data_IF_146455574221
#
_entry.id   IF_146455574221
#
_cell.length_a   1.000
_cell.length_b   1.000
_cell.length_c   1.000
_cell.angle_alpha   90.00
_cell.angle_beta   90.00
_cell.angle_gamma   90.00
#
_symmetry.space_group_name_H-M   'P 1'
#
loop_
_entity.id
_entity.type
_entity.pdbx_description
1 polymer ?
#
# COMPACT_ATOMS: atom_id res chain seq x y z
N UNK A 1 46.19 -8.00 4.81
CA UNK A 1 44.80 -7.28 4.44
C UNK A 1 43.84 -7.82 4.57
N UNK A 2 43.37 -8.65 5.49
CA UNK A 2 42.44 -9.27 5.87
C UNK A 2 41.04 -8.45 5.88
N UNK A 3 40.34 -8.86 4.47
CA UNK A 3 39.02 -8.53 4.70
C UNK A 3 37.66 -8.72 5.61
N UNK A 4 37.32 -7.59 6.35
CA UNK A 4 36.53 -8.54 6.90
C UNK A 4 34.94 -8.96 6.09
N UNK A 5 34.40 -9.87 6.67
CA UNK A 5 33.14 -10.57 6.01
C UNK A 5 32.22 -9.63 6.96
N UNK A 6 31.35 -9.28 5.71
CA UNK A 6 30.20 -8.49 6.50
C UNK A 6 29.59 -9.46 7.54
N UNK A 7 29.16 -8.97 8.51
CA UNK A 7 28.22 -9.99 9.43
C UNK A 7 26.71 -10.19 8.83
N UNK A 8 25.98 -11.06 7.97
CA UNK A 8 24.67 -11.18 8.13
C UNK A 8 23.83 -10.56 9.70
N UNK A 9 23.14 -9.11 9.23
CA UNK A 9 21.97 -8.79 10.10
C UNK A 9 21.32 -9.81 10.66
N UNK A 10 20.98 -9.31 11.97
CA UNK A 10 20.03 -11.22 12.49
C UNK A 10 18.71 -10.46 11.88
N UNK A 11 17.73 -11.25 11.60
CA UNK A 11 15.96 -10.99 10.99
C UNK A 11 15.71 -10.47 11.80
N UNK A 12 15.16 -8.90 11.55
CA UNK A 12 14.24 -8.15 11.99
C UNK A 12 13.06 -9.13 13.04
N UNK A 13 12.91 -9.33 14.09
CA UNK A 13 12.21 -9.95 15.35
C UNK A 13 10.69 -9.09 14.86
N UNK A 14 10.59 -7.66 14.00
CA UNK A 14 9.22 -6.97 13.71
C UNK A 14 8.34 -7.19 12.68
N UNK A 15 7.41 -8.04 12.75
CA UNK A 15 6.61 -8.49 11.34
C UNK A 15 6.00 -7.81 10.79
N UNK A 16 6.74 -7.81 9.53
CA UNK A 16 6.26 -7.22 8.64
C UNK A 16 4.50 -7.46 8.30
N UNK A 17 4.62 -6.27 7.24
CA UNK A 17 3.16 -6.48 7.35
C UNK A 17 2.41 -8.06 6.80
N UNK A 18 2.71 -8.26 5.90
CA UNK A 18 2.65 -10.04 5.24
C UNK A 18 2.63 -10.52 6.50
N UNK A 19 2.91 -10.46 7.70
CA UNK A 19 3.11 -11.66 8.93
C UNK A 19 2.21 -10.94 10.08
N UNK A 20 1.77 -9.47 9.95
CA UNK A 20 0.76 -9.07 10.88
C UNK A 20 -0.42 -8.95 10.40
N UNK A 21 -0.65 -8.66 9.35
CA UNK A 21 -1.87 -8.57 9.21
C UNK A 21 -2.51 -10.13 8.68
N UNK A 22 -1.50 -10.97 8.29
CA UNK A 22 -1.71 -12.57 8.06
C UNK A 22 -2.60 -13.24 9.58
N UNK A 23 -1.45 -13.14 10.25
CA UNK A 23 -1.80 -13.59 11.74
C UNK A 23 -3.17 -12.90 12.25
N UNK A 24 -3.37 -11.68 12.06
CA UNK A 24 -4.79 -11.44 12.81
C UNK A 24 -6.17 -11.79 11.83
N UNK A 25 -5.57 -12.13 10.54
CA UNK A 25 -6.63 -12.57 9.93
C UNK A 25 -6.64 -14.10 10.05
N UNK A 26 -5.91 -14.73 10.45
CA UNK A 26 -5.97 -16.53 10.83
C UNK A 26 -6.68 -16.60 12.05
N UNK A 27 -6.69 -15.61 13.19
CA UNK A 27 -7.36 -14.92 14.55
C UNK A 27 -8.82 -14.62 14.15
N UNK A 28 -8.92 -14.20 13.66
CA UNK A 28 -10.42 -13.61 12.95
C UNK A 28 -11.00 -14.80 11.95
N UNK A 29 -10.59 -15.42 11.26
CA UNK A 29 -10.85 -16.43 10.74
C UNK A 29 -11.35 -17.89 11.48
N UNK A 30 -10.05 -17.80 12.59
CA UNK A 30 -10.34 -19.18 13.79
C UNK A 30 -11.63 -19.09 14.87
N UNK A 31 -12.06 -17.53 15.02
CA UNK A 31 -13.29 -17.03 15.79
C UNK A 31 -14.50 -17.01 14.78
N UNK A 32 -14.61 -16.92 13.62
CA UNK A 32 -15.69 -17.66 12.92
C UNK A 32 -16.14 -18.80 13.40
N UNK A 33 -17.51 -18.64 13.65
CA UNK A 33 -17.97 -20.15 13.04
C UNK A 33 -18.31 -20.53 11.81
N UNK A 34 -17.67 -21.92 11.65
CA UNK A 34 -18.09 -22.51 10.62
C UNK A 34 -19.96 -22.25 10.44
N UNK A 35 -20.25 -21.58 9.98
CA UNK A 35 -21.59 -22.34 9.01
C UNK A 35 -22.67 -21.12 8.12
N UNK A 36 -23.66 -21.39 7.42
CA UNK A 36 -24.56 -20.37 6.79
C UNK A 36 -25.10 -19.97 7.34
N UNK A 37 -24.99 -19.26 8.74
CA UNK A 37 -25.77 -17.89 9.15
C UNK A 37 -25.67 -16.74 8.53
N UNK A 38 -26.89 -16.51 8.37
CA UNK A 38 -26.89 -14.61 7.74
C UNK A 38 -25.84 -13.95 8.31
N UNK A 39 -25.80 -12.96 6.99
CA UNK A 39 -24.42 -11.75 8.02
C UNK A 39 -24.87 -11.31 9.14
N UNK A 40 -23.64 -10.97 10.20
CA UNK A 40 -24.12 -10.23 10.89
C UNK A 40 -24.26 -9.24 11.14
N UNK A 41 -25.07 -8.57 11.15
CA UNK A 41 -25.29 -7.18 10.84
C UNK A 41 -25.08 -6.53 12.47
N UNK A 42 -25.23 -6.89 13.37
CA UNK A 42 -24.75 -6.10 14.71
C UNK A 42 -23.38 -6.21 14.66
N UNK A 43 -22.63 -6.60 14.42
CA UNK A 43 -21.08 -6.92 14.35
C UNK A 43 -20.61 -6.27 13.38
N UNK A 44 -21.28 -6.24 11.94
CA UNK A 44 -20.99 -5.35 11.15
C UNK A 44 -21.11 -4.17 11.30
N UNK A 45 -21.97 -3.60 12.27
CA UNK A 45 -22.30 -2.37 12.51
C UNK A 45 -21.71 -1.56 13.60
N UNK A 46 -21.18 -2.77 14.35
CA UNK A 46 -19.86 -1.97 15.10
C UNK A 46 -18.45 -2.21 15.07
N UNK A 47 -18.39 -2.64 14.07
CA UNK A 47 -16.93 -3.06 13.84
C UNK A 47 -17.06 -1.84 12.60
N UNK A 48 -17.99 -1.61 11.88
CA UNK A 48 -18.35 -0.07 10.74
C UNK A 48 -17.91 1.18 11.88
N UNK A 49 -18.55 1.20 13.21
CA UNK A 49 -18.64 2.04 13.60
C UNK A 49 -17.30 2.75 14.49
N UNK A 50 -16.90 1.38 14.51
CA UNK A 50 -14.80 1.66 15.52
C UNK A 50 -14.42 1.99 14.50
N UNK A 51 -14.12 1.02 13.11
CA UNK A 51 -13.20 1.49 11.87
C UNK A 51 -13.59 3.79 11.57
N UNK A 52 -15.06 3.86 11.63
CA UNK A 52 -14.87 5.15 11.51
C UNK A 52 -14.34 6.24 12.76
N UNK A 53 -14.50 5.85 13.99
CA UNK A 53 -14.49 6.07 14.60
C UNK A 53 -12.28 6.14 14.96
N UNK A 54 -11.91 5.17 14.25
CA UNK A 54 -10.52 5.32 14.37
C UNK A 54 -10.02 5.45 12.71
N UNK A 55 -10.71 5.53 12.06
CA UNK A 55 -10.39 6.92 10.96
C UNK A 55 -9.83 8.13 10.87
N UNK A 56 -11.42 8.88 11.99
CA UNK A 56 -11.51 10.30 12.12
C UNK A 56 -9.98 10.50 13.12
N UNK A 57 -10.17 9.31 13.66
CA UNK A 57 -8.87 9.60 15.01
C UNK A 57 -7.26 10.08 14.26
N UNK A 58 -7.50 8.89 13.49
CA UNK A 58 -6.03 9.16 12.19
C UNK A 58 -6.20 10.73 12.23
N UNK A 59 -6.68 11.28 11.05
CA UNK A 59 -6.98 11.92 10.49
C UNK A 59 -6.63 13.20 11.35
N UNK A 60 -6.94 13.64 13.07
CA UNK A 60 -7.01 14.13 14.17
C UNK A 60 -5.49 14.12 14.35
N UNK A 61 -4.93 13.09 14.53
CA UNK A 61 -3.68 12.97 14.78
C UNK A 61 -2.85 13.53 14.22
N UNK A 62 -2.93 13.09 12.22
CA UNK A 62 -2.26 14.18 11.47
C UNK A 62 -2.21 15.82 11.32
N UNK A 63 -3.60 15.93 11.51
CA UNK A 63 -3.88 17.56 11.85
C UNK A 63 -2.63 17.45 13.10
N UNK A 64 -2.89 17.22 14.03
CA UNK A 64 -2.42 17.61 15.68
C UNK A 64 -0.48 17.02 15.47
N UNK A 65 0.23 16.43 14.66
CA UNK A 65 1.26 16.54 14.50
C UNK A 65 1.81 15.18 15.47
N UNK A 66 0.83 14.59 16.28
CA UNK A 66 0.86 13.17 16.99
C UNK A 66 0.90 12.18 16.03
N UNK A 67 2.45 11.45 15.77
CA UNK A 67 3.05 10.65 15.17
C UNK A 67 2.85 9.36 15.79
N UNK A 68 2.40 9.37 17.37
CA UNK A 68 2.29 8.41 18.05
C UNK A 68 0.93 7.60 17.78
N UNK A 69 0.07 8.73 18.32
CA UNK A 69 -1.38 8.25 17.85
C UNK A 69 -1.65 8.64 16.55
N UNK A 70 -1.00 8.58 15.59
CA UNK A 70 -1.11 8.56 14.09
C UNK A 70 -0.70 7.01 14.13
N UNK A 71 0.12 6.60 14.21
CA UNK A 71 0.52 4.65 14.43
C UNK A 71 -0.25 4.12 15.03
N UNK A 72 -1.28 4.21 15.80
CA UNK A 72 -2.04 3.38 16.91
C UNK A 72 -2.98 3.51 16.11
N UNK A 73 -3.96 4.71 15.92
CA UNK A 73 -4.73 4.75 15.16
C UNK A 73 -4.94 4.51 13.96
N UNK A 74 -3.86 4.17 13.31
CA UNK A 74 -3.90 3.58 12.00
C UNK A 74 -3.94 2.37 11.86
N UNK A 75 -3.18 1.41 12.58
CA UNK A 75 -3.64 0.32 13.06
C UNK A 75 -4.86 -0.14 13.50
N UNK A 76 -5.28 0.04 14.38
CA UNK A 76 -7.03 0.63 14.56
C UNK A 76 -7.81 0.33 13.27
N UNK A 77 -7.40 1.58 12.48
CA UNK A 77 -8.14 1.28 11.10
C UNK A 77 -8.33 0.05 10.68
N UNK A 78 -6.73 -0.56 10.48
CA UNK A 78 -6.90 -1.83 9.60
C UNK A 78 -7.09 -2.96 10.26
N UNK A 79 -7.05 -3.08 11.82
CA UNK A 79 -7.94 -4.09 12.78
C UNK A 79 -9.29 -3.76 12.35
N UNK A 80 -9.82 -3.28 12.35
CA UNK A 80 -11.51 -2.61 11.75
C UNK A 80 -11.71 -3.23 10.61
N UNK A 81 -11.04 -3.08 10.18
CA UNK A 81 -11.31 -3.23 8.94
C UNK A 81 -11.47 -4.77 8.30
N UNK A 82 -10.60 -5.24 8.56
CA UNK A 82 -10.24 -6.37 8.42
C UNK A 82 -11.61 -7.60 9.24
N UNK A 83 -12.10 -6.55 10.84
CA UNK A 83 -13.38 -7.62 11.40
C UNK A 83 -14.28 -6.99 10.47
N UNK A 84 -14.65 -6.02 9.71
CA UNK A 84 -15.24 -5.47 8.40
C UNK A 84 -15.60 -6.88 7.37
N UNK A 85 -14.65 -7.04 6.77
CA UNK A 85 -14.51 -8.20 5.94
C UNK A 85 -14.95 -9.68 6.31
N UNK A 86 -14.30 -9.78 8.05
CA UNK A 86 -14.64 -11.29 8.71
C UNK A 86 -16.26 -11.21 8.99
N UNK A 87 -16.82 -10.09 8.90
CA UNK A 87 -18.27 -9.93 9.70
C UNK A 87 -19.23 -10.08 7.77
N UNK A 88 -18.73 -9.64 6.80
CA UNK A 88 -19.44 -9.95 5.87
C UNK A 88 -19.23 -10.80 4.96
N UNK A 89 -18.00 -11.83 5.17
CA UNK A 89 -17.74 -12.70 4.64
C UNK A 89 -17.06 -12.51 3.12
N UNK A 90 -16.41 -11.36 3.62
CA UNK A 90 -15.06 -11.10 2.27
C UNK A 90 -13.77 -11.63 2.43
N UNK A 91 -13.60 -12.08 1.40
CA UNK A 91 -12.08 -13.23 1.49
C UNK A 91 -11.14 -11.57 1.57
N UNK A 92 -10.24 -11.62 2.27
CA UNK A 92 -9.26 -10.74 2.10
C UNK A 92 -8.38 -10.71 0.89
N UNK A 93 -7.89 -12.31 0.64
CA UNK A 93 -7.12 -12.16 -1.12
C UNK A 93 -7.69 -11.72 -1.95
N UNK A 94 -9.31 -11.58 -1.95
CA UNK A 94 -9.53 -10.92 -2.92
C UNK A 94 -9.30 -9.36 -2.93
N UNK A 95 -9.41 -8.58 -1.81
CA UNK A 95 -8.71 -7.24 -1.41
C UNK A 95 -7.53 -7.17 -1.78
N UNK A 96 -6.77 -8.16 -1.35
CA UNK A 96 -5.39 -7.76 -1.86
C UNK A 96 -4.81 -8.34 -3.34
N UNK A 97 -5.25 -9.14 -3.89
CA UNK A 97 -5.77 -9.44 -5.19
C UNK A 97 -5.99 -7.78 -6.01
N UNK A 98 -6.80 -7.31 -5.21
CA UNK A 98 -7.34 -5.92 -5.88
C UNK A 98 -6.43 -5.00 -5.87
N UNK A 99 -5.61 -4.66 -4.58
CA UNK A 99 -4.16 -3.99 -4.41
C UNK A 99 -3.47 -3.71 -5.21
N UNK A 100 -2.93 -5.30 -5.35
CA UNK A 100 -1.81 -5.56 -6.63
C UNK A 100 -2.02 -5.55 -7.71
N UNK A 101 -3.32 -5.49 -8.41
CA UNK A 101 -3.70 -4.71 -9.42
C UNK A 101 -3.60 -3.30 -9.29
N UNK A 102 -4.27 -2.79 -8.42
CA UNK A 102 -4.32 -1.18 -8.94
C UNK A 102 -2.02 -1.18 -8.84
N UNK A 103 -1.42 -1.68 -8.13
CA UNK A 103 -0.18 -1.21 -7.77
C UNK A 103 0.39 -1.70 -9.51
N UNK A 104 0.15 -3.11 -9.87
CA UNK A 104 0.58 -3.24 -11.14
C UNK A 104 0.31 -2.61 -12.21
N UNK A 105 -0.91 -1.80 -11.98
CA UNK A 105 -1.82 -0.28 -13.26
C UNK A 105 -0.95 1.09 -12.82
N UNK A 106 -0.87 1.12 -11.66
CA UNK A 106 0.48 1.97 -11.95
C UNK A 106 1.77 2.59 -12.00
N UNK A 107 2.36 1.12 -11.89
CA UNK A 107 3.69 1.23 -12.59
C UNK A 107 3.64 1.11 -13.43
N UNK A 108 2.73 0.48 -14.40
CA UNK A 108 2.55 0.54 -15.79
C UNK A 108 2.01 2.02 -16.32
N UNK A 109 1.13 2.39 -15.96
CA UNK A 109 1.36 3.75 -16.61
C UNK A 109 2.38 4.99 -16.36
N UNK A 110 2.91 5.09 -15.17
CA UNK A 110 4.13 5.45 -14.64
C UNK A 110 5.43 5.49 -16.12
N UNK A 111 5.64 3.86 -16.25
CA UNK A 111 6.34 3.62 -17.05
C UNK A 111 6.01 3.82 -18.79
N UNK A 112 4.90 4.25 -18.94
CA UNK A 112 4.69 4.46 -20.08
C UNK A 112 4.59 6.28 -20.41
N UNK A 113 4.39 7.03 -19.07
CA UNK A 113 4.66 8.10 -19.08
C UNK A 113 5.96 8.71 -19.06
N UNK A 114 6.79 7.89 -19.00
CA UNK A 114 8.52 8.10 -18.64
C UNK A 114 8.96 7.42 -19.80
N UNK A 115 8.23 6.74 -20.62
CA UNK A 115 8.93 6.33 -22.09
C UNK A 115 8.79 7.28 -22.95
N UNK A 116 7.65 7.46 -23.06
CA UNK A 116 7.39 9.01 -23.96
C UNK A 116 8.12 10.21 -23.81
N UNK A 117 8.05 10.69 -22.28
CA UNK A 117 9.75 11.83 -22.39
C UNK A 117 10.89 11.52 -22.43
N UNK A 118 11.37 10.26 -22.82
CA UNK A 118 12.41 9.90 -23.11
C UNK A 118 12.51 10.09 -24.59
N UNK A 119 11.51 9.30 -25.09
CA UNK A 119 11.20 9.75 -26.77
C UNK A 119 11.65 10.31 -27.44
N UNK A 120 10.94 12.02 -26.89
CA UNK A 120 10.49 12.87 -27.11
C UNK A 120 12.42 13.67 -26.98
N UNK A 121 12.91 13.39 -25.96
CA UNK A 121 13.73 13.93 -25.99
C UNK A 121 14.91 13.61 -26.44
N UNK A 122 15.10 12.35 -26.70
CA UNK A 122 15.98 11.78 -28.06
C UNK A 122 15.36 12.42 -29.78
N UNK A 123 14.15 12.54 -29.69
CA UNK A 123 14.11 13.42 -30.87
C UNK A 123 14.29 14.90 -31.35
N UNK A 124 14.30 15.06 -29.99
CA UNK A 124 14.15 16.79 -30.23
C UNK A 124 16.22 17.01 -30.21
N UNK A 125 16.87 16.36 -29.83
CA UNK A 125 18.39 16.07 -30.46
C UNK A 125 18.79 16.01 -32.17
N UNK A 126 17.66 15.90 -32.62
CA UNK A 126 17.93 15.50 -33.79
C UNK A 126 17.39 16.50 -35.24
N UNK A 127 17.35 18.03 -34.69
CA UNK A 127 17.46 18.73 -35.29
C UNK A 127 18.52 19.18 -35.67
N UNK A 128 19.11 18.68 -37.12
CA UNK A 128 20.05 18.76 -37.72
C UNK A 128 20.35 20.24 -37.92
N UNK A 129 21.72 21.03 -36.87
CA UNK A 129 21.58 22.73 -37.06
C UNK A 129 22.06 23.17 -38.23
N UNK A 130 21.22 23.68 -38.57
CA UNK A 130 21.45 24.63 -39.66
C UNK A 130 22.47 25.14 -39.63
N UNK A 131 23.71 24.35 -41.32
CA UNK A 131 24.98 25.28 -41.09
C UNK A 131 24.47 26.67 -41.69
N UNK A 132 24.72 27.57 -41.24
CA UNK A 132 25.23 29.31 -41.31
C UNK A 132 26.33 29.18 -42.55
N UNK A 133 26.55 29.31 -43.20
CA UNK A 133 27.50 29.05 -44.37
C UNK A 133 27.83 30.86 -44.21
N UNK A 134 29.00 31.01 -43.26
CA UNK A 134 29.42 32.79 -42.94
C UNK A 134 30.42 32.96 -44.42
N UNK A 135 30.57 33.19 -45.13
CA UNK A 135 31.60 33.92 -46.29
C UNK A 135 32.93 33.16 -46.84
N UNK A 136 33.56 33.36 -47.64
CA UNK A 136 34.02 34.32 -48.67
C UNK A 136 34.14 33.39 -49.98
N UNK A 137 34.68 34.04 -51.01
CA UNK A 137 35.09 35.62 -51.57
C UNK A 137 34.19 36.57 -52.49
#
# INVERSE_FOLDING_TARGET
>A
MSRSRPTPSPPSDRPGADHALGRLQARLDAARIPDGRPRNTRVTREAGRAFTCAAEQCVMDLMTHDRTGLIAHSADVLTHLLEIWAADSIDPEDVWTELDRRTRMGNLLLALNMTERTSISTAARRRPWKIRTTKLP
#
